data_IF_482089051492
#
_entry.id   IF_482089051492
#
_cell.length_a   1.000
_cell.length_b   1.000
_cell.length_c   1.000
_cell.angle_alpha   90.00
_cell.angle_beta   90.00
_cell.angle_gamma   90.00
#
_symmetry.space_group_name_H-M   'P 1'
#
loop_
_entity.id
_entity.type
_entity.pdbx_description
1 polymer ?
#
# COMPACT_ATOMS: atom_id res chain seq x y z
N UNK A 1 12.87 -2.91 -2.45
CA UNK A 1 11.74 -2.61 -1.30
C UNK A 1 12.23 -0.59 -1.65
N UNK A 2 10.95 0.28 -1.64
CA UNK A 2 10.60 1.36 -1.99
C UNK A 2 10.86 2.12 -0.35
N UNK A 3 11.35 2.37 -0.71
CA UNK A 3 11.44 3.76 0.93
C UNK A 3 12.09 5.39 0.48
N UNK A 4 11.18 6.02 0.66
CA UNK A 4 10.45 7.46 0.44
C UNK A 4 10.59 8.50 1.89
N UNK A 5 11.49 9.48 1.97
CA UNK A 5 11.91 10.09 2.97
C UNK A 5 10.62 11.32 3.04
N UNK A 6 10.22 11.67 2.23
CA UNK A 6 9.05 12.64 2.28
C UNK A 6 7.25 11.93 2.37
N UNK A 7 7.37 10.40 2.14
CA UNK A 7 6.26 9.46 2.71
C UNK A 7 6.72 9.50 4.10
N UNK A 8 7.66 9.12 4.93
CA UNK A 8 7.62 9.21 6.29
C UNK A 8 7.47 10.67 7.27
N UNK A 9 7.98 11.92 6.57
CA UNK A 9 7.42 12.95 7.09
C UNK A 9 6.31 13.87 7.04
N UNK A 10 5.72 13.27 5.73
CA UNK A 10 4.01 13.39 5.89
C UNK A 10 3.58 12.06 6.38
N UNK A 11 3.93 11.22 6.75
CA UNK A 11 2.93 10.47 7.77
C UNK A 11 3.37 10.35 9.05
N UNK A 12 4.65 10.94 9.30
CA UNK A 12 4.54 12.15 10.92
C UNK A 12 3.70 12.93 11.07
N UNK A 13 3.24 14.18 10.03
CA UNK A 13 2.51 14.74 10.34
C UNK A 13 1.15 14.25 10.36
N UNK A 14 1.04 13.61 9.71
CA UNK A 14 -0.73 12.95 9.45
C UNK A 14 -1.59 12.82 11.26
N UNK A 15 -2.56 13.68 11.19
CA UNK A 15 -4.02 13.68 12.62
C UNK A 15 -4.91 12.99 12.00
N UNK A 16 -5.28 12.12 12.45
CA UNK A 16 -6.19 11.54 12.63
C UNK A 16 -6.10 9.80 12.44
N UNK A 17 -4.91 9.37 11.83
CA UNK A 17 -4.53 7.81 12.16
C UNK A 17 -3.97 7.77 13.53
N UNK A 18 -3.70 6.68 13.98
CA UNK A 18 -3.45 6.39 15.72
C UNK A 18 -1.99 6.75 15.45
N UNK A 19 -1.52 7.24 16.70
CA UNK A 19 -0.04 7.56 16.67
C UNK A 19 0.97 5.98 16.54
N UNK A 20 0.39 5.13 17.05
CA UNK A 20 1.02 3.84 17.28
C UNK A 20 0.94 3.09 15.94
N UNK A 21 0.25 3.68 14.88
CA UNK A 21 0.25 2.99 13.80
C UNK A 21 0.90 3.67 12.40
N UNK A 22 1.51 4.92 12.77
CA UNK A 22 2.26 5.68 12.06
C UNK A 22 3.83 5.26 11.87
N UNK A 23 3.70 3.89 11.84
CA UNK A 23 4.67 2.90 11.70
C UNK A 23 5.57 3.24 10.43
N UNK A 24 5.64 3.91 9.59
CA UNK A 24 6.23 3.79 7.79
C UNK A 24 7.32 2.79 7.69
N UNK A 25 8.73 3.56 9.10
CA UNK A 25 10.03 2.70 8.53
C UNK A 25 9.77 1.38 9.13
N UNK A 26 8.93 1.03 10.09
CA UNK A 26 8.80 -0.26 10.64
C UNK A 26 8.06 -1.45 9.81
N UNK A 27 7.13 -0.78 8.78
CA UNK A 27 6.30 -1.60 7.64
C UNK A 27 7.82 -1.59 6.64
N UNK A 28 8.68 -0.65 6.47
CA UNK A 28 9.59 -1.12 5.33
C UNK A 28 10.22 -1.86 5.77
N UNK A 29 11.13 -1.73 6.47
CA UNK A 29 11.67 -2.67 7.47
C UNK A 29 11.13 -4.57 7.43
N UNK A 30 9.89 -4.58 7.78
CA UNK A 30 9.21 -5.61 7.74
C UNK A 30 9.08 -6.45 6.64
N UNK A 31 9.19 -5.70 5.50
CA UNK A 31 8.75 -5.86 4.35
C UNK A 31 10.33 -6.24 3.53
N UNK A 32 11.15 -5.50 3.53
CA UNK A 32 12.92 -6.35 3.46
C UNK A 32 13.07 -7.12 4.54
N UNK A 33 12.78 -7.45 5.44
CA UNK A 33 13.43 -8.81 6.39
C UNK A 33 12.52 -9.38 5.64
N UNK A 34 10.98 -9.92 5.27
CA UNK A 34 10.39 -10.46 4.81
C UNK A 34 11.03 -11.29 3.38
N UNK A 35 11.06 -10.50 2.86
CA UNK A 35 11.79 -10.57 1.18
C UNK A 35 13.19 -11.28 1.35
N UNK A 36 14.54 -10.86 2.01
CA UNK A 36 15.54 -11.44 2.83
C UNK A 36 15.41 -12.75 3.30
N UNK A 37 14.74 -12.84 3.97
CA UNK A 37 13.95 -14.12 4.58
C UNK A 37 13.93 -14.91 3.99
N UNK A 38 13.56 -15.19 2.62
CA UNK A 38 13.16 -15.80 1.38
C UNK A 38 14.26 -15.75 0.92
N UNK A 39 15.46 -15.27 1.14
CA UNK A 39 17.07 -15.64 0.05
C UNK A 39 16.99 -15.23 -1.37
N UNK A 40 16.53 -14.39 -1.34
CA UNK A 40 16.41 -13.23 -2.09
C UNK A 40 17.18 -11.39 -2.17
N UNK A 41 18.00 -11.33 -3.13
CA UNK A 41 18.41 -9.95 -3.30
C UNK A 41 17.28 -8.50 -3.17
N UNK A 42 17.98 -8.10 -2.00
CA UNK A 42 16.91 -7.02 -1.56
C UNK A 42 17.47 -5.55 -1.57
N UNK A 43 17.09 -4.43 -1.92
CA UNK A 43 17.73 -2.99 -2.29
C UNK A 43 16.59 -2.59 -1.69
N UNK A 44 17.11 -1.21 -1.23
CA UNK A 44 16.46 -0.52 -0.55
C UNK A 44 16.30 1.17 -1.57
N UNK A 45 15.80 1.70 -2.09
CA UNK A 45 15.76 2.42 -3.19
C UNK A 45 14.29 3.52 -3.39
N UNK A 46 14.59 4.74 -3.54
CA UNK A 46 13.61 6.16 -3.83
C UNK A 46 12.80 5.35 -4.77
N UNK A 47 11.32 6.17 -4.46
CA UNK A 47 10.52 5.74 -5.49
C UNK A 47 10.60 6.59 -6.89
N UNK A 48 11.57 7.73 -6.90
CA UNK A 48 12.06 8.67 -7.87
C UNK A 48 13.06 7.92 -8.78
N UNK A 49 14.05 6.49 -8.08
CA UNK A 49 14.82 5.53 -8.82
C UNK A 49 14.11 5.11 -10.36
N UNK A 50 15.46 4.07 -10.79
CA UNK A 50 14.72 3.16 -11.92
C UNK A 50 14.59 2.21 -11.78
N UNK A 51 13.28 1.62 -11.82
CA UNK A 51 13.13 0.39 -11.62
C UNK A 51 13.49 -0.76 -12.46
N UNK A 52 14.25 -0.86 -13.60
CA UNK A 52 14.66 -1.46 -15.03
C UNK A 52 15.14 -2.46 -14.28
N UNK A 53 16.37 -2.56 -13.44
CA UNK A 53 17.13 -3.86 -12.87
C UNK A 53 16.18 -4.95 -11.92
N UNK A 54 14.88 -4.63 -11.33
CA UNK A 54 14.43 -4.95 -10.71
C UNK A 54 12.68 -5.99 -11.32
N UNK A 55 12.81 -7.19 -10.86
CA UNK A 55 11.97 -8.53 -10.57
C UNK A 55 10.17 -7.77 -10.10
N UNK A 56 10.38 -7.00 -8.87
CA UNK A 56 9.31 -6.85 -8.01
C UNK A 56 9.96 -5.63 -7.48
N UNK A 57 8.80 -4.75 -7.24
CA UNK A 57 8.99 -3.51 -6.69
C UNK A 57 7.98 -3.72 -5.62
N UNK A 58 8.23 -3.20 -3.93
CA UNK A 58 7.32 -3.49 -3.37
C UNK A 58 7.22 -1.88 -2.57
N UNK A 59 6.08 -1.40 -2.31
CA UNK A 59 5.67 -0.31 -2.03
C UNK A 59 5.43 -0.09 -0.75
N UNK A 60 5.78 -0.39 0.02
CA UNK A 60 5.03 -0.11 1.83
C UNK A 60 4.75 1.58 1.87
N UNK A 61 3.33 1.54 1.91
CA UNK A 61 2.43 2.40 2.74
C UNK A 61 3.31 4.01 2.29
N UNK A 62 3.42 4.03 0.84
CA UNK A 62 4.00 4.77 -0.42
C UNK A 62 3.23 6.03 -0.09
N UNK A 63 2.65 6.93 0.97
CA UNK A 63 1.79 7.94 1.31
C UNK A 63 1.81 8.70 0.28
N UNK A 64 3.14 9.67 -0.24
CA UNK A 64 3.06 10.64 -0.77
C UNK A 64 3.35 10.23 -2.36
N UNK A 65 3.33 10.42 -3.24
CA UNK A 65 3.63 10.38 -4.77
C UNK A 65 4.57 11.70 -5.23
N UNK A 66 5.89 11.28 -5.86
CA UNK A 66 6.23 12.46 -6.49
C UNK A 66 5.85 12.52 -7.75
N UNK A 67 6.20 13.57 -8.53
CA UNK A 67 5.22 13.62 -9.80
C UNK A 67 6.09 12.53 -10.95
N UNK A 68 5.07 11.62 -11.81
CA UNK A 68 5.58 10.80 -12.59
C UNK A 68 6.08 9.24 -11.53
N UNK A 69 5.57 9.26 -10.33
CA UNK A 69 6.05 7.48 -9.46
C UNK A 69 4.70 7.16 -9.86
N UNK A 70 4.10 7.33 -10.03
CA UNK A 70 2.52 6.63 -11.22
C UNK A 70 2.68 5.97 -12.07
N UNK A 71 3.50 6.44 -13.08
CA UNK A 71 3.48 6.85 -14.54
C UNK A 71 4.68 5.34 -14.60
N UNK A 72 5.93 6.04 -13.58
CA UNK A 72 6.91 4.90 -13.37
C UNK A 72 6.76 3.51 -12.99
N UNK A 73 5.45 3.30 -11.84
CA UNK A 73 5.09 2.58 -11.55
C UNK A 73 4.37 1.28 -12.83
N UNK A 74 3.44 2.20 -13.62
CA UNK A 74 2.97 1.49 -14.68
C UNK A 74 3.18 1.33 -15.86
N UNK A 75 4.63 1.81 -16.55
CA UNK A 75 5.65 1.44 -17.17
C UNK A 75 6.19 -0.24 -16.47
N UNK A 76 6.51 -0.20 -15.69
CA UNK A 76 7.12 -0.99 -14.51
C UNK A 76 6.49 -2.41 -14.72
N UNK A 77 4.98 -2.35 -14.39
CA UNK A 77 4.15 -3.47 -14.37
C UNK A 77 3.97 -3.66 -16.24
N UNK A 78 3.72 -2.75 -17.03
CA UNK A 78 3.68 -3.07 -18.70
C UNK A 78 4.92 -3.66 -19.30
N UNK A 79 6.08 -3.37 -18.75
CA UNK A 79 7.15 -4.36 -19.01
C UNK A 79 7.15 -5.70 -18.42
N UNK A 80 6.40 -6.01 -17.53
CA UNK A 80 6.30 -7.31 -16.98
C UNK A 80 6.84 -7.58 -15.53
N UNK A 81 7.03 -6.40 -14.91
CA UNK A 81 7.85 -6.20 -13.62
C UNK A 81 6.28 -6.64 -12.61
N UNK A 82 6.48 -6.85 -11.35
CA UNK A 82 5.38 -7.11 -10.31
C UNK A 82 5.70 -6.06 -9.33
N UNK A 83 4.25 -5.26 -9.09
CA UNK A 83 4.20 -4.11 -7.47
C UNK A 83 3.60 -4.55 -7.08
N UNK A 84 3.86 -4.59 -5.57
CA UNK A 84 3.00 -4.80 -4.29
C UNK A 84 2.73 -3.22 -3.74
N UNK A 85 1.61 -3.01 -3.82
CA UNK A 85 1.46 -1.98 -2.96
C UNK A 85 1.04 -2.29 -1.49
N UNK A 86 0.86 -1.82 -0.16
CA UNK A 86 0.06 -2.05 0.85
C UNK A 86 -0.84 -0.60 1.12
N UNK A 87 -1.34 -0.35 2.12
CA UNK A 87 -2.55 0.29 2.57
C UNK A 87 -1.94 1.76 2.34
N UNK A 88 -2.96 2.83 2.51
CA UNK A 88 -1.96 4.38 2.65
C UNK A 88 -1.13 4.72 1.38
N UNK A 89 -1.31 4.35 0.37
CA UNK A 89 -0.05 4.31 -0.96
C UNK A 89 -1.04 5.30 -1.81
N UNK A 90 -0.27 6.04 -2.04
CA UNK A 90 -0.93 7.03 -3.02
C UNK A 90 -1.89 7.97 -2.75
N UNK A 91 -1.90 8.68 -1.22
CA UNK A 91 -3.14 9.28 -0.97
C UNK A 91 -2.82 10.83 -1.17
N UNK A 92 -1.38 11.43 -0.95
CA UNK A 92 -1.00 13.37 -1.14
C UNK A 92 0.12 13.19 -2.81
N UNK A 93 0.13 14.44 -3.00
CA UNK A 93 1.02 14.44 -4.21
C UNK A 93 2.14 15.25 -3.38
N UNK A 94 3.34 15.50 -4.03
CA UNK A 94 4.91 16.45 -3.63
C UNK A 94 4.21 17.38 -2.70
N UNK A 95 3.17 18.40 -2.56
CA UNK A 95 2.77 19.21 -1.92
C UNK A 95 1.65 19.03 -0.73
N UNK A 96 1.56 17.55 -0.47
CA UNK A 96 1.36 16.72 0.69
C UNK A 96 -0.66 17.49 0.51
N UNK A 97 -0.89 17.92 -0.94
CA UNK A 97 -2.24 17.48 -0.98
C UNK A 97 -2.92 16.56 -1.53
N UNK A 98 -4.33 16.09 -0.83
CA UNK A 98 -5.03 14.83 -1.23
C UNK A 98 -5.41 15.17 -3.11
N UNK A 99 -5.46 13.49 -3.21
CA UNK A 99 -5.57 13.05 -5.10
C UNK A 99 -7.35 13.69 -5.18
N UNK A 100 -7.56 14.69 -6.03
CA UNK A 100 -9.11 14.70 -6.31
C UNK A 100 -9.30 13.47 -7.28
N UNK A 101 -10.96 13.14 -6.95
CA UNK A 101 -11.24 11.92 -7.28
C UNK A 101 -10.78 10.62 -6.52
N UNK A 102 -9.89 10.68 -5.27
CA UNK A 102 -10.21 9.39 -4.39
C UNK A 102 -8.68 8.76 -5.47
N UNK A 103 -7.92 7.85 -3.74
CA UNK A 103 -7.41 6.99 -3.55
C UNK A 103 -7.28 5.53 -4.78
N UNK A 104 -6.07 5.21 -4.66
CA UNK A 104 -4.81 5.67 -4.50
C UNK A 104 -4.69 7.17 -5.95
N UNK A 105 -4.09 7.55 -5.86
CA UNK A 105 -3.44 9.04 -6.71
C UNK A 105 -2.63 8.58 -8.42
N UNK A 106 -2.29 9.58 -8.83
CA UNK A 106 -1.62 9.23 -9.85
C UNK A 106 -1.63 8.16 -10.73
N UNK A 107 -3.03 8.47 -11.22
CA UNK A 107 -2.98 7.11 -11.97
C UNK A 107 -3.08 5.10 -11.34
N UNK A 108 -2.55 5.50 -10.31
CA UNK A 108 -2.41 3.66 -9.87
C UNK A 108 -4.24 3.08 -9.55
N UNK A 109 -4.95 3.96 -8.91
CA UNK A 109 -6.39 3.07 -9.18
C UNK A 109 -6.72 2.25 -10.66
N UNK A 110 -6.22 3.02 -11.48
CA UNK A 110 -6.33 2.07 -12.95
C UNK A 110 -5.23 0.94 -13.12
N UNK A 111 -4.40 1.52 -12.55
CA UNK A 111 -2.95 0.23 -12.32
C UNK A 111 -3.79 -0.81 -11.32
N UNK A 112 -4.08 -0.57 -10.18
CA UNK A 112 -4.17 -1.52 -9.52
C UNK A 112 -6.10 -2.18 -9.14
N UNK A 113 -6.51 -1.28 -10.69
CA UNK A 113 -8.09 -1.97 -10.22
C UNK A 113 -9.06 -2.08 -8.90
N UNK A 114 -8.12 -0.79 -8.05
CA UNK A 114 -8.86 -0.30 -7.13
C UNK A 114 -9.06 1.29 -6.75
N UNK A 115 -9.92 1.19 -5.96
CA UNK A 115 -10.48 2.96 -5.29
C UNK A 115 -10.59 2.33 -3.21
N UNK A 116 -9.43 2.98 -2.93
CA UNK A 116 -9.78 3.49 -1.12
C UNK A 116 -11.24 4.27 -0.94
N UNK A 117 -12.35 3.01 -0.75
CA UNK A 117 -13.43 4.38 -0.37
C UNK A 117 -13.28 4.76 1.05
N UNK A 118 -12.67 4.17 2.33
CA UNK A 118 -12.46 4.13 3.44
C UNK A 118 -11.68 3.17 4.37
N UNK A 119 -11.09 4.28 5.28
CA UNK A 119 -10.20 3.44 5.88
C UNK A 119 -10.75 3.60 7.21
N UNK A 120 -10.63 2.21 8.14
CA UNK A 120 -11.23 1.88 9.37
C UNK A 120 -10.16 1.53 10.04
N UNK A 121 -9.52 2.87 11.16
CA UNK A 121 -8.48 2.69 12.06
C UNK A 121 -9.18 1.94 13.75
N UNK A 122 -8.15 1.04 13.60
CA UNK A 122 -8.77 0.07 14.99
C UNK A 122 -7.77 0.50 15.57
N UNK A 123 -8.66 0.44 17.12
CA UNK A 123 -8.43 0.55 18.34
C UNK A 123 -6.97 -0.76 18.71
N UNK A 124 -6.41 -0.46 19.81
CA UNK A 124 -5.37 -1.12 19.88
C UNK A 124 -5.81 -2.56 20.29
N UNK A 125 -7.26 -2.53 20.43
CA UNK A 125 -7.61 -4.04 21.74
C UNK A 125 -8.49 -4.79 20.29
N UNK A 126 -8.56 -3.96 19.16
CA UNK A 126 -9.95 -4.29 18.50
C UNK A 126 -8.19 -5.30 17.19
N UNK A 127 -9.51 -5.87 16.56
CA UNK A 127 -9.05 -7.18 15.81
C UNK A 127 -9.76 -7.54 14.57
N UNK A 128 -9.71 -7.43 13.07
CA UNK A 128 -10.48 -7.52 12.53
C UNK A 128 -9.91 -9.23 11.73
N UNK A 129 -10.26 -9.98 11.00
CA UNK A 129 -9.20 -10.81 10.07
C UNK A 129 -9.82 -10.95 8.42
N UNK A 130 -8.84 -11.21 7.63
CA UNK A 130 -8.88 -11.36 6.26
C UNK A 130 -8.82 -12.94 6.15
N UNK A 131 -9.98 -13.41 5.35
CA UNK A 131 -10.58 -14.99 5.11
C UNK A 131 -9.80 -15.01 3.62
N UNK A 132 -8.74 -15.94 3.51
CA UNK A 132 -8.07 -16.32 1.82
C UNK A 132 -9.07 -17.08 1.22
N UNK A 133 -9.52 -17.43 -0.05
CA UNK A 133 -9.98 -18.74 -0.59
C UNK A 133 -8.53 -19.96 -0.59
N UNK A 134 -7.12 -19.59 -0.59
CA UNK A 134 -6.10 -20.46 -1.06
C UNK A 134 -5.32 -19.97 0.23
N UNK A 135 -5.51 -19.04 1.06
CA UNK A 135 -4.02 -19.01 2.17
C UNK A 135 -4.70 -19.16 3.44
N UNK A 136 -3.68 -19.10 5.30
CA UNK A 136 -3.98 -18.80 5.73
C UNK A 136 -5.19 -17.37 6.39
N UNK A 137 -5.98 -17.29 7.02
CA UNK A 137 -6.76 -16.12 7.73
C UNK A 137 -5.09 -15.27 8.04
N UNK A 138 -5.97 -13.90 7.88
CA UNK A 138 -4.62 -12.57 7.91
C UNK A 138 -5.31 -11.91 9.05
N UNK A 139 -4.75 -12.11 10.19
CA UNK A 139 -5.60 -10.83 11.39
C UNK A 139 -5.05 -9.62 10.72
N UNK A 140 -5.81 -9.05 10.53
CA UNK A 140 -5.74 -7.14 10.75
C UNK A 140 -5.48 -6.21 11.82
N UNK A 141 -4.93 -5.64 12.23
CA UNK A 141 -4.18 -4.48 13.06
C UNK A 141 -4.48 -2.99 12.63
N UNK A 142 -4.60 -2.66 13.07
CA UNK A 142 -4.39 -1.08 12.96
C UNK A 142 -4.91 -0.07 11.40
N UNK A 143 -4.84 -0.76 10.81
CA UNK A 143 -6.40 0.05 9.51
C UNK A 143 -6.84 -1.41 8.91
N UNK A 144 -7.70 -1.19 8.48
CA UNK A 144 -8.77 -2.00 7.41
C UNK A 144 -9.07 -0.86 6.20
N UNK A 145 -8.50 -1.10 4.96
CA UNK A 145 -8.80 -0.21 3.91
C UNK A 145 -9.67 -0.72 3.32
N UNK A 146 -10.78 -0.34 2.93
CA UNK A 146 -12.34 -0.94 2.62
C UNK A 146 -12.17 -0.68 0.56
N UNK A 147 -11.87 -1.27 0.08
CA UNK A 147 -11.36 -1.39 -1.34
C UNK A 147 -12.74 -1.29 -2.15
N UNK A 148 -13.11 -0.11 -3.30
CA UNK A 148 -14.26 -0.86 -4.10
C UNK A 148 -13.23 -1.22 -5.35
N UNK A 149 -13.74 -2.62 -5.67
CA UNK A 149 -12.62 -3.37 -6.72
C UNK A 149 -13.46 -2.93 -8.01
N UNK A 150 -12.40 -2.97 -8.99
CA UNK A 150 -12.83 -2.31 -10.40
C UNK A 150 -13.20 -4.23 -11.47
N UNK A 151 -13.50 -3.86 -12.25
CA UNK A 151 -14.34 -5.23 -12.99
C UNK A 151 -13.28 -5.93 -13.79
N UNK A 152 -12.54 -7.13 -13.95
CA UNK A 152 -11.00 -7.83 -13.74
C UNK A 152 -9.78 -8.06 -13.04
N UNK A 153 -10.40 -7.41 -11.82
CA UNK A 153 -9.67 -7.41 -10.69
C UNK A 153 -9.80 -8.89 -9.35
N UNK A 154 -8.79 -9.60 -9.45
CA UNK A 154 -9.04 -10.66 -8.78
C UNK A 154 -8.85 -10.52 -7.31
N UNK A 155 -9.88 -10.30 -6.59
CA UNK A 155 -10.06 -10.15 -4.65
C UNK A 155 -9.85 -11.46 -4.36
N UNK A 156 -8.59 -11.32 -3.94
CA UNK A 156 -7.49 -12.81 -2.77
C UNK A 156 -8.33 -13.02 -1.52
N UNK A 157 -8.68 -11.81 -1.30
CA UNK A 157 -9.50 -11.82 0.24
C UNK A 157 -10.11 -10.62 0.71
N UNK A 158 -10.89 -11.43 1.58
CA UNK A 158 -12.24 -10.41 2.29
C UNK A 158 -12.11 -10.51 3.50
N UNK A 159 -13.13 -9.06 4.24
CA UNK A 159 -12.97 -8.93 5.42
C UNK A 159 -14.00 -9.82 5.98
N UNK A 160 -13.83 -10.04 7.63
CA UNK A 160 -14.39 -11.28 8.11
C UNK A 160 -15.58 -10.71 9.52
N UNK A 161 -15.16 -9.38 9.79
CA UNK A 161 -15.92 -8.44 10.90
C UNK A 161 -16.33 -7.40 10.17
N UNK A 162 -16.86 -6.40 11.28
CA UNK A 162 -17.73 -5.66 10.72
C UNK A 162 -18.34 -5.47 9.95
N UNK A 163 -18.78 -3.92 9.68
CA UNK A 163 -19.89 -3.46 8.82
C UNK A 163 -19.24 -3.79 7.50
N UNK A 164 -17.79 -3.49 6.77
CA UNK A 164 -17.36 -4.33 6.10
C UNK A 164 -17.12 -5.71 5.69
N UNK A 165 -17.59 -6.25 6.47
CA UNK A 165 -17.26 -7.98 6.19
C UNK A 165 -18.28 -8.47 4.78
N UNK A 166 -16.95 -9.10 4.29
CA UNK A 166 -17.34 -9.73 2.84
C UNK A 166 -17.00 -8.86 1.91
N UNK A 167 -16.21 -7.61 1.90
CA UNK A 167 -16.05 -6.50 1.67
C UNK A 167 -13.98 -6.76 1.28
N UNK A 168 -13.51 -6.11 -0.03
CA UNK A 168 -11.79 -6.21 -0.37
C UNK A 168 -11.21 -5.29 0.72
#
# INVERSE_FOLDING_TARGET
VLYDWDSLWATDGMKGLAESTRNYIKTCRKAYRNLSALGVDVDVISSEEDYSGYSVIVAPMLYLLHPHVGERMKQFVEQGGHLIATYVTGYVDENQLNYLGGFPGDGLKDLFGVISEEIDTLYPSDRNCVHFAEMPEGEVRDYAEVLRVADGTNVLGTYEQDYYKGMA
#
